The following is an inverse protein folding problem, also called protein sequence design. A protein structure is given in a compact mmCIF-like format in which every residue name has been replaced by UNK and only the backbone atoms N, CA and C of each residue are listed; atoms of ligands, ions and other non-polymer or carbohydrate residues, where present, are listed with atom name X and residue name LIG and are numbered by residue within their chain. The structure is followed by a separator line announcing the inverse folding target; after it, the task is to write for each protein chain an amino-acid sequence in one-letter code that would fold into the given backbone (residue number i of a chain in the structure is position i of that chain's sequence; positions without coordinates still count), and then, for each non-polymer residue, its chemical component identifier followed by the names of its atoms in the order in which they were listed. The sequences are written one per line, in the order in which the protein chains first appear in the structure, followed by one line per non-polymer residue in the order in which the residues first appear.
data_IF_181855523742
#
_entry.id   IF_181855523742
#
_cell.length_a   1.000
_cell.length_b   1.000
_cell.length_c   1.000
_cell.angle_alpha   90.00
_cell.angle_beta   90.00
_cell.angle_gamma   90.00
#
_symmetry.space_group_name_H-M   'P 1'
#
loop_
_entity.id
_entity.type
_entity.pdbx_description
1 polymer ?
#
# COMPACT_ATOMS: atom_id res chain seq x y z
N UNK A 1 74.14 -43.45 -2.53
CA UNK A 1 74.12 -42.46 -2.17
C UNK A 1 72.32 -42.89 -1.90
N UNK A 2 71.95 -42.83 -0.86
CA UNK A 2 70.51 -43.05 -0.43
C UNK A 2 69.51 -41.47 -0.30
N UNK A 3 69.04 -41.07 -1.23
CA UNK A 3 68.31 -39.62 -0.90
C UNK A 3 66.94 -40.12 0.35
N UNK A 4 67.70 -39.25 1.00
CA UNK A 4 66.52 -39.03 2.08
C UNK A 4 65.29 -37.66 1.87
N UNK A 5 64.33 -38.43 1.38
CA UNK A 5 63.01 -37.35 1.23
C UNK A 5 62.66 -36.21 2.57
N UNK A 6 62.34 -35.29 2.74
CA UNK A 6 62.38 -34.63 3.30
C UNK A 6 61.02 -34.52 4.30
N UNK A 7 60.87 -34.91 5.83
CA UNK A 7 59.97 -34.83 6.65
C UNK A 7 58.89 -33.77 6.69
N UNK A 8 58.05 -33.93 6.13
CA UNK A 8 56.87 -32.72 6.27
C UNK A 8 56.68 -32.43 7.40
N UNK A 9 56.72 -31.12 7.75
CA UNK A 9 56.63 -30.86 9.37
C UNK A 9 54.74 -29.96 9.77
N UNK A 10 54.50 -30.60 10.16
CA UNK A 10 53.16 -30.81 10.55
C UNK A 10 52.92 -29.74 11.27
N UNK A 11 52.37 -28.48 10.85
CA UNK A 11 52.33 -26.89 11.37
C UNK A 11 50.97 -27.10 12.59
N UNK A 12 51.48 -27.30 13.67
CA UNK A 12 49.83 -27.17 14.68
C UNK A 12 49.16 -26.84 13.79
N UNK A 13 47.31 -27.15 13.73
CA UNK A 13 46.39 -26.06 13.67
C UNK A 13 46.32 -24.88 14.73
N UNK A 14 46.73 -23.93 14.66
CA UNK A 14 46.48 -22.84 15.64
C UNK A 14 44.94 -22.37 15.92
N UNK A 15 44.62 -22.80 17.07
CA UNK A 15 42.97 -22.32 17.75
C UNK A 15 42.80 -21.22 18.06
N UNK A 16 42.15 -20.23 17.57
CA UNK A 16 41.64 -19.46 17.90
C UNK A 16 40.53 -19.04 18.82
N UNK A 17 40.27 -18.28 19.51
CA UNK A 17 39.34 -17.95 20.68
C UNK A 17 38.17 -16.64 20.52
N UNK A 18 37.65 -16.62 19.72
CA UNK A 18 36.93 -15.25 19.28
C UNK A 18 35.61 -14.65 20.72
N UNK A 19 35.21 -14.04 20.72
CA UNK A 19 33.82 -13.91 21.19
C UNK A 19 32.80 -13.69 20.31
N UNK A 20 31.79 -14.49 20.56
CA UNK A 20 30.24 -14.43 19.67
C UNK A 20 29.75 -13.26 20.02
N UNK A 21 29.79 -12.65 18.51
CA UNK A 21 28.52 -11.12 18.96
C UNK A 21 27.33 -11.49 19.94
N UNK A 22 26.65 -12.37 19.64
CA UNK A 22 25.16 -13.15 20.00
C UNK A 22 25.40 -13.09 21.81
N UNK A 23 25.89 -14.59 21.57
CA UNK A 23 25.83 -14.91 22.85
C UNK A 23 26.88 -14.51 24.10
N UNK A 24 27.52 -13.57 23.54
CA UNK A 24 28.67 -12.73 23.96
C UNK A 24 29.84 -14.13 24.74
N UNK A 25 29.58 -15.36 24.23
CA UNK A 25 30.42 -16.07 25.27
C UNK A 25 31.88 -16.68 24.05
N UNK A 26 33.15 -16.95 24.43
CA UNK A 26 34.48 -17.00 23.92
C UNK A 26 33.93 -18.66 23.58
N UNK A 27 34.20 -19.03 22.35
CA UNK A 27 34.41 -20.21 21.40
C UNK A 27 35.86 -20.36 20.63
N UNK A 28 36.31 -21.66 20.85
CA UNK A 28 37.38 -22.37 20.02
C UNK A 28 36.77 -22.65 18.60
N UNK A 29 37.97 -22.48 17.53
CA UNK A 29 37.76 -22.36 16.19
C UNK A 29 39.18 -22.16 15.48
N UNK A 30 38.98 -23.02 14.54
CA UNK A 30 39.99 -23.30 13.25
C UNK A 30 40.10 -22.11 12.55
N UNK A 31 38.83 -21.80 12.06
CA UNK A 31 38.67 -21.23 10.79
C UNK A 31 39.00 -19.57 11.36
N UNK A 32 39.49 -18.87 10.55
CA UNK A 32 39.84 -17.79 10.24
C UNK A 32 38.61 -16.33 10.64
N UNK A 33 37.47 -16.91 9.65
CA UNK A 33 36.46 -16.29 9.03
C UNK A 33 35.26 -16.75 10.52
N UNK A 34 35.47 -17.55 11.47
CA UNK A 34 34.48 -18.03 12.00
C UNK A 34 33.79 -16.73 13.15
N UNK A 35 33.12 -16.15 12.96
CA UNK A 35 32.13 -15.24 14.03
C UNK A 35 31.37 -15.43 15.04
N UNK A 36 30.83 -16.62 14.95
CA UNK A 36 29.68 -17.11 15.76
C UNK A 36 29.84 -18.80 16.24
N UNK A 37 29.64 -18.93 17.77
CA UNK A 37 29.93 -20.02 18.41
C UNK A 37 29.16 -21.35 17.71
N UNK A 38 27.61 -20.67 17.31
CA UNK A 38 26.93 -21.76 16.88
C UNK A 38 25.72 -21.26 15.97
N UNK A 39 25.36 -22.63 15.08
CA UNK A 39 24.04 -22.36 14.29
C UNK A 39 23.07 -21.64 14.37
N UNK A 40 22.90 -21.84 15.45
CA UNK A 40 21.74 -21.27 16.37
C UNK A 40 22.23 -19.71 16.23
N UNK A 41 23.13 -19.35 16.92
CA UNK A 41 23.92 -17.68 17.32
C UNK A 41 23.77 -17.02 15.33
N UNK A 42 24.60 -18.04 14.70
CA UNK A 42 24.34 -17.10 13.47
C UNK A 42 23.13 -16.95 13.15
N UNK A 43 22.16 -17.82 13.22
CA UNK A 43 20.64 -17.82 13.06
C UNK A 43 19.47 -16.37 13.47
N UNK A 44 19.93 -16.49 14.96
CA UNK A 44 19.87 -15.46 15.73
C UNK A 44 20.11 -14.17 15.26
N UNK A 45 21.65 -14.03 14.94
CA UNK A 45 22.09 -12.50 14.77
C UNK A 45 21.45 -12.16 12.93
N UNK A 46 21.26 -13.07 11.99
CA UNK A 46 20.88 -12.72 10.69
C UNK A 46 19.23 -12.82 11.25
N UNK A 47 18.07 -13.10 11.84
CA UNK A 47 17.52 -12.78 11.93
C UNK A 47 17.22 -11.11 12.75
N UNK A 48 17.68 -10.67 13.61
CA UNK A 48 18.22 -9.93 14.21
C UNK A 48 18.25 -8.33 13.27
N UNK A 49 19.37 -9.15 12.35
CA UNK A 49 19.79 -7.73 11.33
C UNK A 49 18.79 -8.20 10.43
N UNK A 50 17.57 -8.88 10.12
CA UNK A 50 16.61 -9.04 9.24
C UNK A 50 15.40 -7.91 9.65
N UNK A 51 14.93 -8.40 11.16
CA UNK A 51 14.33 -7.58 11.38
C UNK A 51 14.35 -6.37 11.68
N UNK A 52 15.76 -5.54 11.51
CA UNK A 52 16.37 -4.47 11.60
C UNK A 52 16.23 -3.49 10.58
N UNK A 53 16.35 -4.20 9.23
CA UNK A 53 16.55 -3.74 8.12
C UNK A 53 15.08 -3.53 8.00
N UNK A 54 13.86 -4.06 8.23
CA UNK A 54 12.28 -4.22 7.84
C UNK A 54 12.11 -3.07 8.77
N UNK A 55 12.11 -3.09 9.83
CA UNK A 55 12.06 -1.75 10.71
C UNK A 55 12.37 -0.67 9.79
N UNK A 56 13.52 -0.75 9.63
CA UNK A 56 13.90 0.98 8.63
C UNK A 56 13.35 0.93 7.27
N UNK A 57 12.88 -0.20 6.93
CA UNK A 57 11.99 0.25 5.60
C UNK A 57 10.74 0.63 6.06
N UNK A 58 9.68 -0.02 7.52
CA UNK A 58 8.51 0.30 7.57
C UNK A 58 8.33 2.16 8.16
N UNK A 59 9.65 2.54 8.65
CA UNK A 59 9.88 4.02 9.43
C UNK A 59 9.96 5.15 7.93
N UNK A 60 10.86 4.38 7.27
CA UNK A 60 10.79 5.22 5.84
C UNK A 60 9.78 4.96 4.65
N UNK A 61 8.81 4.45 4.95
CA UNK A 61 7.75 3.77 3.86
C UNK A 61 6.48 5.21 3.62
N UNK A 62 6.50 5.07 2.50
CA UNK A 62 4.81 6.07 2.26
C UNK A 62 4.01 5.67 2.94
N UNK A 63 3.50 4.05 3.00
CA UNK A 63 2.37 3.74 4.06
C UNK A 63 2.36 3.91 5.22
N UNK A 64 3.47 3.84 6.10
CA UNK A 64 3.59 4.66 7.09
C UNK A 64 3.07 5.68 7.65
N UNK A 65 3.72 6.47 6.53
CA UNK A 65 3.96 7.97 6.74
C UNK A 65 1.97 7.89 6.69
N UNK A 66 1.77 7.55 5.37
CA UNK A 66 -0.27 7.60 5.30
C UNK A 66 -0.30 6.85 6.79
N UNK A 67 -0.04 6.35 7.44
CA UNK A 67 -0.80 5.73 8.38
C UNK A 67 -0.71 6.64 9.76
N UNK A 68 0.45 7.64 9.66
CA UNK A 68 1.11 8.64 10.49
C UNK A 68 0.27 10.37 10.48
N UNK A 69 0.00 10.15 9.09
CA UNK A 69 -0.88 11.18 8.39
C UNK A 69 -2.48 11.13 9.22
N UNK A 70 -2.99 10.15 9.01
CA UNK A 70 -4.65 9.64 9.64
C UNK A 70 -4.75 9.52 10.96
N UNK A 71 -3.66 9.01 11.95
CA UNK A 71 -3.49 9.06 13.55
C UNK A 71 -3.71 10.78 13.82
N UNK A 72 -2.69 11.20 13.05
CA UNK A 72 -3.40 12.50 13.21
C UNK A 72 -4.06 13.12 12.95
N UNK A 73 -4.68 12.98 12.04
CA UNK A 73 -6.19 13.67 11.84
C UNK A 73 -7.23 13.03 12.80
N UNK A 74 -7.09 12.22 13.46
CA UNK A 74 -8.07 11.40 14.32
C UNK A 74 -7.71 12.19 15.62
N UNK A 75 -6.04 12.56 15.90
CA UNK A 75 -5.73 12.45 17.26
C UNK A 75 -5.40 11.74 18.29
N UNK A 76 -5.17 10.30 17.86
CA UNK A 76 -5.12 9.29 18.37
C UNK A 76 -4.23 8.15 17.74
N UNK A 77 -3.34 7.52 18.00
CA UNK A 77 -2.92 6.27 17.46
C UNK A 77 -3.95 4.92 17.76
N UNK A 78 -5.03 4.84 18.55
CA UNK A 78 -5.88 3.87 18.84
C UNK A 78 -6.62 3.91 17.92
N UNK A 79 -6.89 4.51 16.78
CA UNK A 79 -7.57 3.88 15.29
C UNK A 79 -6.62 3.07 14.90
N UNK A 80 -5.82 2.61 15.04
CA UNK A 80 -5.05 1.41 14.19
C UNK A 80 -5.29 0.36 15.27
N UNK A 81 -6.42 0.72 16.06
CA UNK A 81 -6.58 -0.99 17.93
C UNK A 81 -7.12 -1.99 17.04
N UNK A 82 -6.66 -3.51 17.33
CA UNK A 82 -7.50 -4.43 16.78
C UNK A 82 -6.37 -5.04 15.31
N UNK A 83 -5.38 -4.48 15.04
CA UNK A 83 -4.66 -5.08 13.97
C UNK A 83 -3.63 -6.41 14.14
N UNK A 84 -3.92 -7.47 12.82
CA UNK A 84 -3.20 -8.25 12.86
C UNK A 84 -2.16 -7.91 11.75
N UNK A 85 -1.19 -9.06 11.24
CA UNK A 85 -0.61 -8.92 10.01
C UNK A 85 -1.16 -8.31 8.95
N UNK A 86 -2.55 -9.63 8.89
CA UNK A 86 -3.26 -9.91 7.77
C UNK A 86 -4.13 -8.76 7.52
N UNK A 87 -4.90 -7.95 8.39
CA UNK A 87 -5.38 -7.25 8.65
C UNK A 87 -4.87 -5.62 7.96
N UNK A 88 -3.48 -5.79 8.32
CA UNK A 88 -2.26 -4.49 7.77
C UNK A 88 -2.03 -4.91 6.52
N UNK A 89 -1.82 -6.14 5.68
CA UNK A 89 -1.81 -6.28 4.41
C UNK A 89 -3.09 -5.44 3.87
N UNK A 90 -4.31 -6.22 4.24
CA UNK A 90 -5.58 -5.92 3.86
C UNK A 90 -5.68 -4.22 3.69
N UNK A 91 -5.34 -3.62 4.76
CA UNK A 91 -5.39 -2.20 5.09
C UNK A 91 -4.38 -1.50 3.68
N UNK A 92 -2.67 -1.89 3.72
CA UNK A 92 -2.18 -1.94 2.71
C UNK A 92 -3.02 -2.44 1.10
N UNK A 93 -3.72 -3.29 1.27
CA UNK A 93 -4.18 -3.27 -0.44
C UNK A 93 -4.79 -2.11 -0.36
N UNK A 94 -6.45 -1.38 0.32
CA UNK A 94 -6.74 -0.63 0.17
C UNK A 94 -5.97 0.79 -0.28
N UNK A 95 -4.49 1.04 0.42
CA UNK A 95 -4.03 2.22 0.22
C UNK A 95 -3.35 2.08 -1.39
N UNK A 96 -2.88 0.59 -1.65
CA UNK A 96 -2.52 0.30 -2.59
C UNK A 96 -3.56 1.21 -3.67
N UNK A 97 -4.98 0.60 -3.53
CA UNK A 97 -5.93 0.75 -4.56
C UNK A 97 -6.11 2.57 -4.81
N UNK A 98 -6.04 2.95 -3.81
CA UNK A 98 -5.84 4.51 -3.07
C UNK A 98 -4.90 5.18 -4.51
N UNK A 99 -3.88 4.59 -4.50
CA UNK A 99 -2.96 5.13 -5.64
C UNK A 99 -2.70 4.76 -6.63
N UNK A 100 -3.17 3.58 -7.45
CA UNK A 100 -3.94 2.78 -8.48
C UNK A 100 -4.92 3.71 -9.34
N UNK A 101 -5.91 3.70 -8.43
CA UNK A 101 -6.90 4.66 -8.75
C UNK A 101 -6.73 6.29 -9.15
N UNK A 102 -5.77 6.57 -8.56
CA UNK A 102 -4.82 8.24 -8.57
C UNK A 102 -4.04 8.11 -9.99
N UNK A 103 -3.84 7.38 -10.52
CA UNK A 103 -2.61 7.01 -11.33
C UNK A 103 -1.15 7.56 -10.48
N UNK A 104 -0.93 7.18 -9.67
CA UNK A 104 0.37 7.48 -8.74
C UNK A 104 0.35 8.85 -8.10
N UNK A 105 -0.48 9.39 -8.22
CA UNK A 105 -0.83 11.01 -8.09
C UNK A 105 -0.85 11.95 -9.32
N UNK A 106 -1.32 11.48 -10.21
CA UNK A 106 -1.41 11.99 -11.66
C UNK A 106 -3.10 12.80 -11.63
N UNK A 107 -3.73 12.05 -10.80
CA UNK A 107 -5.29 12.53 -10.86
C UNK A 107 -5.41 12.81 -9.04
N UNK A 108 -6.43 13.42 -8.63
CA UNK A 108 -6.71 13.02 -7.23
C UNK A 108 -8.60 13.00 -6.98
N UNK A 109 -9.03 12.28 -8.07
CA UNK A 109 -10.08 11.76 -8.38
C UNK A 109 -11.17 11.13 -7.09
N UNK A 110 -10.26 10.25 -6.66
CA UNK A 110 -9.94 9.21 -5.52
C UNK A 110 -9.33 9.49 -3.82
N UNK A 111 -10.23 9.12 -3.09
CA UNK A 111 -9.87 9.27 -1.61
C UNK A 111 -10.42 7.92 -0.55
N UNK A 112 -9.83 7.72 0.93
CA UNK A 112 -10.33 6.94 1.51
C UNK A 112 -11.29 7.48 2.10
N UNK A 113 -12.31 7.00 1.89
CA UNK A 113 -13.59 7.07 2.95
C UNK A 113 -13.88 5.90 4.04
N UNK A 114 -14.22 6.80 5.15
CA UNK A 114 -14.52 6.33 6.10
C UNK A 114 -16.20 6.15 5.80
N UNK A 115 -16.60 5.01 6.35
CA UNK A 115 -18.29 4.02 6.85
C UNK A 115 -18.30 4.49 7.88
N UNK A 116 -17.82 4.42 9.02
CA UNK A 116 -17.72 4.83 10.54
C UNK A 116 -16.90 6.22 10.03
N UNK A 117 -17.23 7.80 10.85
CA UNK A 117 -16.64 8.73 10.36
C UNK A 117 -15.37 9.01 11.08
N UNK A 118 -14.09 8.94 10.81
CA UNK A 118 -12.73 9.44 11.91
C UNK A 118 -13.05 10.54 12.79
N UNK A 119 -14.64 11.62 12.60
CA UNK A 119 -14.19 12.24 13.25
C UNK A 119 -16.03 12.27 13.85
N UNK A 120 -16.50 11.18 14.30
CA UNK A 120 -17.62 11.07 14.42
C UNK A 120 -17.80 12.08 16.11
N UNK A 121 -19.40 11.87 16.26
CA UNK A 121 -19.34 13.40 17.96
C UNK A 121 -18.62 12.39 18.98
N UNK A 122 -19.36 11.25 18.79
CA UNK A 122 -19.19 10.11 20.31
C UNK A 122 -18.44 8.86 20.18
N UNK A 123 -17.98 8.33 18.78
CA UNK A 123 -17.65 7.76 18.15
C UNK A 123 -15.77 8.05 17.19
N UNK A 124 -15.43 7.31 17.26
CA UNK A 124 -14.17 7.71 15.63
C UNK A 124 -13.72 6.40 15.00
N UNK A 125 -14.68 6.25 14.15
CA UNK A 125 -14.08 4.96 12.91
C UNK A 125 -12.24 4.47 13.02
N UNK A 126 -12.40 3.04 13.72
CA UNK A 126 -11.13 2.89 12.88
C UNK A 126 -10.82 2.80 11.63
N UNK A 127 -9.06 3.05 11.60
CA UNK A 127 -8.53 2.50 10.17
C UNK A 127 -8.06 1.63 9.66
N UNK A 128 -9.03 0.85 9.51
CA UNK A 128 -9.31 -0.95 8.90
C UNK A 128 -10.22 -1.11 7.93
N UNK A 129 -9.35 -1.97 7.27
CA UNK A 129 -9.65 -2.00 5.77
C UNK A 129 -11.27 -2.14 5.62
N UNK A 130 -11.96 -3.06 6.54
CA UNK A 130 -13.20 -3.36 6.95
C UNK A 130 -13.97 -2.06 6.79
N UNK A 131 -13.54 -0.53 7.66
CA UNK A 131 -14.19 0.32 7.87
C UNK A 131 -13.46 1.54 6.67
N UNK A 132 -13.16 0.94 5.91
CA UNK A 132 -12.55 1.76 4.46
C UNK A 132 -13.15 1.63 3.11
N UNK A 133 -13.46 2.37 2.93
CA UNK A 133 -13.74 2.57 0.84
C UNK A 133 -12.93 3.18 0.33
N UNK A 134 -12.64 3.09 -0.94
CA UNK A 134 -12.04 3.86 -1.68
C UNK A 134 -12.97 4.37 -2.58
N UNK A 135 -13.21 5.96 -2.77
CA UNK A 135 -13.89 6.17 -3.16
C UNK A 135 -13.95 7.63 -4.08
N UNK A 136 -14.95 8.35 -5.08
CA UNK A 136 -14.90 9.34 -5.44
C UNK A 136 -14.62 10.60 -4.72
N UNK A 137 -13.94 10.88 -4.87
CA UNK A 137 -13.23 12.77 -4.01
C UNK A 137 -14.93 13.71 -3.63
N UNK A 138 -15.49 13.69 -4.87
CA UNK A 138 -16.63 14.31 -4.56
C UNK A 138 -17.61 13.83 -3.79
N UNK A 139 -17.87 12.63 -3.96
CA UNK A 139 -18.98 12.23 -2.95
C UNK A 139 -18.50 11.92 -1.46
N UNK A 140 -17.09 11.50 -1.41
CA UNK A 140 -16.60 11.35 0.38
C UNK A 140 -16.74 12.97 0.90
N UNK A 141 -16.72 13.59 0.09
CA UNK A 141 -16.96 15.16 0.79
C UNK A 141 -18.48 15.67 1.00
N UNK A 142 -18.87 14.90 0.11
CA UNK A 142 -20.53 15.26 0.28
C UNK A 142 -21.01 14.65 1.45
N UNK A 143 -20.45 13.27 1.62
CA UNK A 143 -21.13 12.53 2.83
C UNK A 143 -20.60 13.12 4.49
N UNK A 144 -19.32 13.98 4.22
CA UNK A 144 -19.14 14.50 5.22
C UNK A 144 -19.00 13.52 6.57
N UNK A 145 -19.68 13.68 7.78
CA UNK A 145 -19.66 12.43 8.42
C UNK A 145 -21.18 11.79 9.01
N UNK A 146 -21.55 12.19 7.39
CA UNK A 146 -22.70 11.13 8.19
C UNK A 146 -22.56 9.78 8.39
N UNK A 147 -23.15 8.77 8.70
CA UNK A 147 -23.05 7.64 10.10
C UNK A 147 -24.32 6.69 9.41
N UNK A 148 -23.92 5.83 8.92
CA UNK A 148 -25.58 4.69 8.56
C UNK A 148 -25.36 3.82 9.98
N UNK A 149 -24.92 3.68 10.86
CA UNK A 149 -24.67 3.05 11.72
C UNK A 149 -23.75 1.59 11.58
N UNK A 150 -22.98 1.36 10.91
CA UNK A 150 -22.25 0.29 10.09
C UNK A 150 -20.37 0.76 11.06
N UNK A 151 -19.95 -0.36 10.23
CA UNK A 151 -18.10 0.23 10.32
C UNK A 151 -17.95 0.25 11.57
N UNK A 152 -16.21 0.19 11.90
CA UNK A 152 -15.52 -0.31 13.27
C UNK A 152 -15.29 0.93 13.41
N UNK A 153 -15.22 1.55 15.02
CA UNK A 153 -15.24 2.29 16.00
C UNK A 153 -15.01 2.19 16.85
N UNK A 154 -14.64 3.22 17.68
CA UNK A 154 -14.05 3.03 19.44
C UNK A 154 -14.79 4.02 19.73
N UNK A 155 -15.06 4.24 20.86
CA UNK A 155 -15.70 5.41 21.78
C UNK A 155 -15.03 6.22 21.95
N UNK A 156 -15.21 7.32 21.87
CA UNK A 156 -14.02 8.80 22.34
C UNK A 156 -14.04 8.61 24.04
N UNK A 157 -14.99 7.86 24.73
CA UNK A 157 -14.91 8.09 26.26
C UNK A 157 -13.52 6.77 26.31
N UNK A 158 -13.09 5.37 25.71
CA UNK A 158 -12.24 4.39 25.55
C UNK A 158 -10.96 5.24 25.15
N UNK A 159 -10.98 6.29 25.00
CA UNK A 159 -9.34 6.57 24.25
C UNK A 159 -8.41 7.30 25.49
N UNK A 160 -7.60 6.21 25.47
CA UNK A 160 -6.33 6.29 26.72
C UNK A 160 -5.35 7.91 25.92
N UNK A 161 -5.19 8.85 26.83
CA UNK A 161 -4.65 9.93 26.57
C UNK A 161 -2.87 9.51 26.20
N UNK A 162 -2.31 8.71 26.53
CA UNK A 162 -1.06 7.84 26.22
C UNK A 162 -0.51 7.90 24.67
N UNK A 163 -1.78 7.83 24.29
CA UNK A 163 -1.98 7.18 22.51
C UNK A 163 -2.59 8.61 21.80
N UNK A 164 -2.83 9.84 22.27
CA UNK A 164 -3.16 10.94 22.11
C UNK A 164 -1.87 11.37 20.86
N UNK A 165 -1.96 11.60 19.80
CA UNK A 165 -1.21 12.30 18.95
C UNK A 165 -1.64 13.83 18.81
N UNK A 166 -1.03 15.04 19.23
CA UNK A 166 -1.07 16.46 18.74
C UNK A 166 -0.82 16.89 17.80
N UNK A 167 -1.37 17.79 17.15
CA UNK A 167 -1.57 18.54 15.53
C UNK A 167 -0.31 19.26 15.52
N UNK A 168 0.26 18.61 14.58
CA UNK A 168 1.69 19.39 13.90
C UNK A 168 3.21 18.27 14.92
N UNK A 169 2.58 17.36 15.12
CA UNK A 169 4.30 16.28 15.36
C UNK A 169 4.72 15.92 14.18
N UNK A 170 6.15 15.89 14.28
CA UNK A 170 6.73 15.30 13.50
C UNK A 170 6.49 13.95 12.77
N UNK A 171 5.73 13.59 11.48
CA UNK A 171 5.52 12.32 11.14
C UNK A 171 6.62 11.07 11.55
N UNK A 172 7.75 11.68 11.45
CA UNK A 172 8.50 10.58 11.49
C UNK A 172 8.44 9.98 12.83
N UNK A 173 8.38 10.63 13.85
CA UNK A 173 7.71 10.72 15.57
C UNK A 173 6.67 9.41 15.73
N UNK A 174 5.34 9.94 14.70
CA UNK A 174 4.50 9.26 14.52
C UNK A 174 4.98 7.97 14.38
N UNK A 175 5.28 7.87 13.26
CA UNK A 175 5.87 6.52 12.78
C UNK A 175 6.39 5.80 13.31
N UNK A 176 7.60 6.13 14.44
CA UNK A 176 8.09 5.23 15.75
C UNK A 176 6.83 4.50 16.68
N UNK A 177 5.82 5.53 16.97
CA UNK A 177 4.86 5.79 17.98
C UNK A 177 4.12 4.56 17.44
N UNK A 178 3.77 4.72 15.86
CA UNK A 178 3.15 3.69 15.50
C UNK A 178 3.73 2.31 15.21
N UNK A 179 4.61 1.91 15.25
CA UNK A 179 5.80 0.81 15.70
C UNK A 179 5.84 -0.10 16.79
N UNK A 180 5.82 1.10 17.69
CA UNK A 180 5.81 0.80 19.28
C UNK A 180 4.60 -0.05 19.65
N UNK A 181 3.80 1.24 19.05
CA UNK A 181 2.10 0.43 19.56
C UNK A 181 1.22 -0.63 19.08
N UNK A 182 1.60 -0.85 17.59
CA UNK A 182 1.14 -1.69 16.57
C UNK A 182 2.16 -3.33 17.08
N UNK A 183 3.48 -3.07 17.42
CA UNK A 183 4.52 -3.83 17.93
C UNK A 183 5.06 -3.98 16.75
N UNK A 184 7.13 -4.49 17.19
CA UNK A 184 8.07 -4.22 15.77
C UNK A 184 7.65 -5.24 15.83
N UNK A 185 7.37 -6.79 16.31
CA UNK A 185 7.47 -7.92 15.23
C UNK A 185 6.55 -8.17 14.12
N UNK A 186 5.25 -7.72 14.73
CA UNK A 186 4.08 -7.73 13.52
C UNK A 186 4.44 -6.35 11.93
N UNK A 187 4.59 -5.08 12.59
CA UNK A 187 5.24 -4.76 11.80
C UNK A 187 6.48 -5.08 10.80
N UNK A 188 7.29 -5.72 11.48
CA UNK A 188 8.24 -6.65 10.34
C UNK A 188 7.57 -7.28 9.89
N UNK A 189 7.25 -8.45 10.16
CA UNK A 189 6.48 -8.97 9.21
C UNK A 189 5.45 -8.66 8.04
N UNK A 190 4.44 -7.86 8.26
CA UNK A 190 3.89 -6.67 7.49
C UNK A 190 4.71 -6.62 6.55
N UNK A 191 5.83 -5.63 6.67
CA UNK A 191 6.69 -5.23 5.52
C UNK A 191 7.24 -6.10 4.86
N UNK A 192 7.58 -7.47 5.55
CA UNK A 192 8.06 -8.86 4.54
C UNK A 192 6.88 -9.39 3.55
N UNK A 193 5.50 -9.47 4.23
CA UNK A 193 4.40 -10.16 3.51
C UNK A 193 3.81 -9.16 2.27
N UNK A 194 3.73 -7.85 2.81
CA UNK A 194 3.37 -6.85 1.88
C UNK A 194 4.64 -6.21 0.76
N UNK A 195 5.64 -6.78 0.99
CA UNK A 195 6.92 -6.50 0.34
C UNK A 195 6.95 -5.01 0.17
N UNK A 196 6.67 -4.32 1.71
CA UNK A 196 6.90 -2.59 1.77
C UNK A 196 8.35 -2.26 1.32
N UNK A 197 8.59 -1.24 0.56
CA UNK A 197 9.85 -0.30 0.45
C UNK A 197 9.93 0.86 1.39
N UNK A 198 11.07 1.29 1.75
CA UNK A 198 11.59 2.93 2.04
C UNK A 198 10.58 3.91 0.45
N UNK A 199 10.63 4.61 0.61
CA UNK A 199 10.56 5.88 -0.35
C UNK A 199 11.75 6.13 -1.54
N UNK A 200 11.49 5.95 -2.33
CA UNK A 200 12.47 6.26 -3.54
C UNK A 200 13.68 7.37 -3.25
N UNK A 201 13.05 8.88 -2.46
CA UNK A 201 13.82 9.62 -2.05
C UNK A 201 14.63 9.45 -0.80
N UNK A 202 14.36 8.57 0.08
CA UNK A 202 14.68 7.37 0.92
C UNK A 202 15.75 7.15 0.46
N UNK A 203 16.02 6.02 -0.11
CA UNK A 203 17.14 5.19 -0.88
C UNK A 203 17.80 6.07 -1.56
N UNK A 204 17.40 7.03 -2.90
CA UNK A 204 18.14 8.10 -3.28
C UNK A 204 19.02 8.75 -1.85
N UNK A 205 18.97 9.66 -1.47
CA UNK A 205 19.21 9.75 -0.07
C UNK A 205 20.04 9.07 0.91
N UNK A 206 19.90 8.10 1.07
CA UNK A 206 20.95 6.84 1.73
C UNK A 206 21.80 6.72 0.28
N UNK A 207 21.84 6.28 -0.49
CA UNK A 207 22.89 6.05 -1.33
C UNK A 207 23.65 6.90 -2.06
N UNK A 208 23.50 8.10 -1.67
CA UNK A 208 24.26 9.46 -1.87
C UNK A 208 24.87 10.30 -0.52
N UNK A 209 24.35 9.87 0.68
CA UNK A 209 25.59 9.27 1.80
C UNK A 209 26.24 8.75 1.81
N UNK A 210 26.26 7.42 1.17
CA UNK A 210 27.26 6.62 1.34
C UNK A 210 27.66 6.47 0.41
N UNK A 211 27.89 7.61 -0.60
CA UNK A 211 28.79 7.67 -1.99
C UNK A 211 29.58 8.86 -1.99
N UNK A 212 28.99 9.75 -1.38
CA UNK A 212 29.89 11.55 -1.21
C UNK A 212 30.96 11.58 -0.31
N UNK A 213 31.86 11.55 -0.58
CA UNK A 213 33.33 12.35 -0.15
C UNK A 213 33.13 13.49 1.05
N UNK A 214 33.02 13.78 2.27
CA UNK A 214 32.71 14.66 3.20
C UNK A 214 34.02 15.58 3.15
N UNK A 215 35.36 15.28 2.42
CA UNK A 215 36.48 15.56 2.82
C UNK A 215 36.19 16.65 1.82
N UNK A 216 35.73 16.63 -0.23
CA UNK A 216 35.65 16.89 -1.32
C UNK A 216 34.53 17.83 -1.03
N UNK A 217 35.37 19.69 -1.25
CA UNK A 217 34.08 20.83 -1.14
C UNK A 217 33.28 20.79 -1.27
N UNK A 218 32.71 20.76 -2.86
CA UNK A 218 31.83 20.41 -3.28
C UNK A 218 30.84 19.31 -3.27
N UNK A 219 31.01 18.32 -2.92
CA UNK A 219 30.49 16.91 -2.59
C UNK A 219 29.90 17.18 -1.03
N UNK A 220 30.32 17.64 -0.35
CA UNK A 220 30.43 18.51 1.13
C UNK A 220 29.05 19.75 1.02
N UNK A 221 29.25 20.47 0.00
CA UNK A 221 27.90 21.22 -0.05
C UNK A 221 26.55 20.15 -0.64
N UNK A 222 26.63 19.48 -1.73
CA UNK A 222 25.66 18.46 -1.82
C UNK A 222 25.23 17.82 -0.57
N UNK A 223 25.82 17.45 0.57
CA UNK A 223 25.59 16.43 1.47
C UNK A 223 24.72 17.36 2.31
N UNK A 224 25.11 18.97 2.54
CA UNK A 224 24.40 19.85 3.57
C UNK A 224 23.22 20.50 2.88
N UNK A 225 22.76 20.28 1.35
CA UNK A 225 21.29 20.58 0.95
C UNK A 225 20.51 19.13 0.89
N UNK A 226 21.28 17.89 0.83
CA UNK A 226 20.31 16.64 0.62
C UNK A 226 19.04 17.25 1.05
N UNK A 227 18.72 17.56 2.11
CA UNK A 227 17.49 17.37 2.80
C UNK A 227 16.61 18.61 2.10
N UNK A 228 17.28 19.52 1.55
CA UNK A 228 16.15 20.16 0.56
C UNK A 228 15.38 19.72 -0.70
N UNK A 229 16.80 18.63 -1.40
CA UNK A 229 16.52 18.71 -2.89
C UNK A 229 15.17 17.94 -3.22
N UNK A 230 14.61 18.19 -4.34
CA UNK A 230 13.92 17.34 -4.97
C UNK A 230 13.67 15.68 -5.29
N UNK A 231 13.13 14.64 -5.36
CA UNK A 231 13.23 13.35 -5.92
C UNK A 231 14.00 13.13 -6.81
N UNK A 232 13.55 14.10 -7.73
CA UNK A 232 14.24 14.39 -9.21
C UNK A 232 15.44 14.80 -9.36
N UNK A 233 16.07 15.72 -8.53
CA UNK A 233 17.16 16.42 -8.04
C UNK A 233 18.05 15.40 -7.83
N UNK A 234 17.40 14.90 -6.56
CA UNK A 234 17.84 14.01 -6.37
C UNK A 234 18.59 12.47 -7.32
N UNK A 235 17.66 12.16 -7.86
CA UNK A 235 18.09 11.47 -9.11
C UNK A 235 19.18 11.97 -9.86
N UNK A 236 19.03 13.12 -10.31
CA UNK A 236 20.22 13.62 -11.60
C UNK A 236 21.45 13.66 -10.81
N UNK A 237 21.31 14.25 -9.64
CA UNK A 237 22.78 14.04 -8.70
C UNK A 237 23.58 12.43 -8.39
N UNK A 238 22.79 11.74 -8.39
CA UNK A 238 22.98 10.12 -8.34
C UNK A 238 23.31 10.16 -10.00
N UNK A 239 22.52 10.04 -10.73
CA UNK A 239 23.22 9.90 -12.35
C UNK A 239 24.14 10.47 -12.80
N UNK A 240 24.63 11.74 -12.74
CA UNK A 240 25.73 12.67 -12.11
C UNK A 240 27.51 11.91 -11.71
N UNK A 241 26.67 11.12 -10.47
CA UNK A 241 27.88 10.54 -9.72
C UNK A 241 27.97 9.31 -10.60
N UNK A 242 27.03 8.74 -11.25
CA UNK A 242 27.22 7.19 -11.62
C UNK A 242 27.72 7.33 -13.10
N UNK A 243 28.14 8.55 -13.94
CA UNK A 243 28.58 8.95 -15.12
C UNK A 243 27.79 8.53 -16.43
N UNK A 244 26.64 8.50 -15.96
CA UNK A 244 25.07 7.90 -16.98
C UNK A 244 24.18 8.79 -17.04
N UNK A 245 24.67 10.42 -17.82
CA UNK A 245 23.24 10.91 -18.42
C UNK A 245 22.06 10.67 -19.30
N UNK A 246 21.24 10.68 -18.47
CA UNK A 246 20.08 10.85 -19.15
C UNK A 246 19.41 9.90 -19.64
N UNK A 247 19.00 8.25 -19.17
CA UNK A 247 18.53 7.16 -19.64
C UNK A 247 17.07 7.85 -19.18
N UNK A 248 15.62 8.30 -20.18
CA UNK A 248 14.67 9.00 -20.10
C UNK A 248 14.05 8.53 -18.74
N UNK A 249 13.28 9.49 -18.84
CA UNK A 249 11.85 9.92 -17.70
C UNK A 249 11.19 8.55 -17.59
N UNK A 250 11.20 7.48 -16.79
CA UNK A 250 10.39 5.99 -16.59
C UNK A 250 9.28 6.96 -16.33
N UNK A 251 8.23 6.42 -17.51
CA UNK A 251 6.43 6.49 -17.59
C UNK A 251 6.30 5.19 -17.00
N UNK A 252 5.35 5.11 -15.90
CA UNK A 252 4.57 4.50 -15.41
C UNK A 252 3.39 4.19 -16.37
N UNK A 253 3.42 3.15 -16.82
CA UNK A 253 1.94 2.46 -17.76
C UNK A 253 0.63 2.57 -16.34
N UNK A 254 0.10 3.77 -16.66
CA UNK A 254 -0.94 3.82 -15.50
C UNK A 254 -2.40 3.40 -16.58
N UNK A 255 -3.20 2.23 -15.19
CA UNK A 255 -4.51 1.81 -15.89
C UNK A 255 -5.60 2.98 -15.59
N UNK A 256 -6.34 3.82 -16.46
CA UNK A 256 -7.28 4.89 -15.87
C UNK A 256 -8.44 4.17 -15.31
N UNK A 257 -8.88 4.09 -13.85
CA UNK A 257 -9.91 3.24 -13.10
C UNK A 257 -11.36 4.86 -13.13
N UNK A 258 -12.33 4.01 -13.48
CA UNK A 258 -13.51 5.17 -13.73
C UNK A 258 -14.12 4.53 -11.82
N UNK A 259 -15.36 5.63 -11.76
CA UNK A 259 -15.81 5.29 -10.48
C UNK A 259 -16.47 3.94 -10.03
N UNK A 260 -17.31 3.52 -11.40
CA UNK A 260 -17.90 2.35 -11.70
C UNK A 260 -16.64 1.30 -11.23
N UNK A 261 -15.72 1.07 -12.16
CA UNK A 261 -14.61 0.11 -11.57
C UNK A 261 -14.03 -0.03 -10.06
N UNK A 262 -13.85 1.48 -9.03
CA UNK A 262 -13.56 1.42 -8.12
C UNK A 262 -14.49 1.05 -7.27
N UNK A 263 -15.86 1.21 -7.33
CA UNK A 263 -16.57 1.00 -6.48
C UNK A 263 -16.61 -0.85 -6.77
N UNK A 264 -17.36 -0.93 -7.67
CA UNK A 264 -17.03 -2.96 -8.13
C UNK A 264 -15.81 -3.87 -7.11
N UNK A 265 -15.19 -2.85 -7.17
CA UNK A 265 -13.54 -3.90 -6.42
C UNK A 265 -13.76 -3.72 -4.85
N UNK A 266 -14.25 -2.67 -4.58
CA UNK A 266 -15.01 -2.11 -3.21
C UNK A 266 -16.22 -3.49 -3.19
N UNK A 267 -17.19 -2.86 -3.59
CA UNK A 267 -18.20 -4.15 -3.56
C UNK A 267 -17.75 -6.11 -3.09
N UNK A 268 -16.60 -5.78 -3.82
CA UNK A 268 -16.15 -7.43 -3.96
C UNK A 268 -15.70 -7.53 -2.54
N UNK A 269 -14.88 -6.80 -2.46
CA UNK A 269 -13.53 -6.43 -0.80
C UNK A 269 -14.43 -6.88 -0.04
N UNK A 270 -15.54 -5.38 0.42
CA UNK A 270 -16.51 -5.60 0.96
C UNK A 270 -17.86 -6.94 1.36
N UNK A 271 -17.69 -7.33 0.47
CA UNK A 271 -18.81 -8.86 0.11
C UNK A 271 -18.32 -9.58 0.98
N UNK A 272 -17.09 -9.80 1.69
CA UNK A 272 -16.10 -10.64 2.66
C UNK A 272 -16.41 -10.25 3.68
N UNK A 273 -17.39 -9.18 4.29
CA UNK A 273 -17.35 -8.76 6.27
C UNK A 273 -18.79 -8.65 5.40
N UNK A 274 -19.37 -8.00 4.53
CA UNK A 274 -21.22 -7.85 4.53
C UNK A 274 -21.95 -8.65 3.75
N UNK A 275 -21.80 -10.08 3.38
CA UNK A 275 -22.15 -11.05 2.35
C UNK A 275 -23.61 -10.67 1.23
N UNK A 276 -24.58 -9.88 2.05
CA UNK A 276 -25.52 -9.20 1.45
C UNK A 276 -24.87 -8.58 0.75
N UNK A 277 -24.06 -6.95 0.53
CA UNK A 277 -23.61 -7.11 -0.88
C UNK A 277 -22.92 -7.88 -1.96
N UNK A 278 -22.78 -8.92 -1.80
CA UNK A 278 -22.29 -10.20 -2.85
C UNK A 278 -23.98 -10.05 -3.81
N UNK A 279 -24.81 -9.74 -3.41
CA UNK A 279 -26.10 -9.64 -4.76
C UNK A 279 -25.88 -8.30 -5.30
N UNK A 280 -25.55 -7.51 -4.66
CA UNK A 280 -25.08 -6.10 -5.55
C UNK A 280 -24.08 -6.20 -6.60
N UNK A 281 -23.01 -6.84 -6.57
CA UNK A 281 -21.75 -7.37 -7.06
C UNK A 281 -22.54 -8.34 -8.29
N UNK A 282 -23.33 -9.09 -7.73
CA UNK A 282 -24.02 -10.02 -9.06
C UNK A 282 -24.94 -9.51 -9.85
N UNK A 283 -25.51 -8.70 -9.28
CA UNK A 283 -26.65 -7.84 -10.24
C UNK A 283 -25.45 -7.23 -11.34
N UNK A 284 -24.38 -6.49 -10.94
CA UNK A 284 -23.35 -5.48 -11.84
C UNK A 284 -22.61 -6.19 -13.02
N UNK A 285 -22.21 -7.35 -12.40
CA UNK A 285 -21.39 -8.21 -12.76
C UNK A 285 -22.21 -9.07 -13.79
N UNK A 286 -23.04 -9.85 -13.03
CA UNK A 286 -23.43 -11.29 -13.85
C UNK A 286 -25.30 -11.19 -15.12
N UNK A 287 -25.54 -9.85 -14.60
CA UNK A 287 -26.47 -9.23 -15.00
C UNK A 287 -26.38 -8.71 -16.23
N UNK A 288 -25.66 -7.62 -15.86
CA UNK A 288 -25.38 -6.77 -17.05
C UNK A 288 -24.05 -7.09 -17.67
N UNK A 289 -23.43 -7.53 -17.72
CA UNK A 289 -22.00 -7.74 -18.23
C UNK A 289 -22.63 -8.64 -19.81
N UNK A 290 -23.40 -9.73 -20.03
CA UNK A 290 -23.89 -10.42 -20.82
C UNK A 290 -24.26 -9.18 -22.22
N UNK A 291 -24.78 -7.71 -21.83
CA UNK A 291 -25.99 -6.96 -22.50
C UNK A 291 -24.53 -5.76 -23.11
N UNK A 292 -23.69 -5.25 -22.58
CA UNK A 292 -22.50 -4.26 -22.11
C UNK A 292 -21.71 -4.95 -23.91
N UNK A 293 -21.60 -4.49 -24.61
CA UNK A 293 -21.25 -4.73 -26.27
C UNK A 293 -19.80 -5.41 -25.73
N UNK A 294 -19.03 -6.46 -26.45
CA UNK A 294 -17.58 -6.68 -26.31
C UNK A 294 -16.39 -5.70 -26.39
N UNK A 295 -16.51 -4.27 -26.95
CA UNK A 295 -16.49 -3.28 -26.59
C UNK A 295 -16.38 -1.89 -25.41
N UNK A 296 -17.70 -2.16 -24.73
CA UNK A 296 -18.13 -1.72 -23.87
C UNK A 296 -17.90 -2.45 -22.16
N UNK A 297 -17.28 -3.12 -22.41
CA UNK A 297 -16.83 -4.15 -21.15
C UNK A 297 -16.36 -3.25 -19.89
N UNK A 298 -16.76 -2.05 -19.65
CA UNK A 298 -16.90 -1.98 -18.42
C UNK A 298 -18.14 -1.62 -17.77
N UNK A 299 -18.79 -1.86 -16.50
CA UNK A 299 -20.05 -1.08 -15.86
C UNK A 299 -19.72 -0.22 -15.98
N UNK A 300 -21.08 1.16 -16.14
CA UNK A 300 -21.18 2.29 -16.13
C UNK A 300 -22.39 2.53 -15.48
N UNK A 301 -21.98 3.24 -14.19
CA UNK A 301 -22.63 3.79 -13.37
C UNK A 301 -23.00 4.99 -13.87
N UNK A 302 -24.15 5.95 -13.93
CA UNK A 302 -24.67 7.37 -14.35
C UNK A 302 -24.78 7.89 -12.17
N UNK A 303 -24.62 9.14 -12.61
CA UNK A 303 -24.36 9.88 -11.13
C UNK A 303 -25.45 9.25 -9.95
N UNK A 304 -26.69 8.37 -10.36
CA UNK A 304 -27.55 8.81 -9.13
C UNK A 304 -27.45 6.94 -8.82
N UNK A 305 -27.00 6.06 -9.56
CA UNK A 305 -26.18 4.94 -9.23
C UNK A 305 -25.00 4.63 -8.59
N UNK A 306 -24.32 5.85 -8.80
CA UNK A 306 -23.09 5.50 -8.40
C UNK A 306 -23.35 6.46 -6.54
N UNK A 307 -24.24 7.23 -6.29
CA UNK A 307 -24.29 7.64 -5.79
C UNK A 307 -24.75 6.43 -4.34
N UNK A 308 -26.06 5.89 -5.10
CA UNK A 308 -26.85 4.60 -4.11
C UNK A 308 -25.46 3.59 -3.59
N UNK A 309 -24.84 3.10 -4.84
CA UNK A 309 -23.74 2.57 -4.53
C UNK A 309 -22.77 2.55 -3.26
N UNK A 310 -22.07 3.78 -3.15
CA UNK A 310 -22.13 4.77 -2.59
C UNK A 310 -22.11 4.57 -1.11
N UNK A 311 -23.76 4.73 -1.25
CA UNK A 311 -24.90 4.67 0.13
C UNK A 311 -24.69 3.95 1.16
N UNK A 312 -25.00 1.97 0.13
CA UNK A 312 -24.75 0.86 0.69
C UNK A 312 -23.24 0.84 1.03
N UNK A 313 -22.34 1.04 0.39
CA UNK A 313 -20.96 1.01 0.71
C UNK A 313 -20.65 1.35 2.46
N UNK A 314 -21.21 2.41 2.42
CA UNK A 314 -21.32 3.02 3.62
C UNK A 314 -22.24 2.57 4.96
N UNK A 315 -22.97 1.65 4.84
CA UNK A 315 -23.93 1.03 5.69
C UNK A 315 -25.34 1.37 5.30
N UNK A 316 -25.89 1.97 4.33
CA UNK A 316 -27.42 1.94 3.70
C UNK A 316 -27.69 0.15 3.48
N UNK A 317 -28.76 0.02 3.99
CA UNK A 317 -29.57 -1.04 3.75
C UNK A 317 -29.70 -1.32 1.98
N UNK A 318 -29.54 -3.19 2.02
CA UNK A 318 -29.06 -3.22 0.19
C UNK A 318 -30.46 -2.88 -0.18
N UNK A 319 -31.34 -2.94 0.75
CA UNK A 319 -32.66 -3.30 0.32
C UNK A 319 -33.59 -1.25 -0.31
N UNK A 320 -32.67 -0.30 0.21
CA UNK A 320 -32.23 0.91 -0.28
C UNK A 320 -31.73 1.30 -1.75
N UNK A 321 -31.00 0.49 -2.48
CA UNK A 321 -30.66 0.36 -3.61
C UNK A 321 -31.65 -0.20 -4.74
N UNK A 322 -32.61 -1.06 -4.51
CA UNK A 322 -33.18 -2.17 -4.85
C UNK A 322 -34.05 -1.06 -6.26
N UNK A 323 -34.75 0.01 -5.89
CA UNK A 323 -35.39 0.94 -7.01
C UNK A 323 -34.08 1.06 -7.96
N UNK A 324 -32.86 1.51 -7.58
CA UNK A 324 -31.87 2.13 -8.15
C UNK A 324 -31.22 0.71 -9.20
N UNK A 325 -30.95 -0.40 -9.01
CA UNK A 325 -30.89 -1.68 -9.30
C UNK A 325 -31.65 -1.93 -10.61
N UNK A 326 -33.31 -1.65 -10.15
CA UNK A 326 -34.24 -2.50 -10.91
C UNK A 326 -34.25 -1.37 -12.14
N UNK A 327 -33.83 0.11 -12.17
CA UNK A 327 -33.91 0.94 -12.87
C UNK A 327 -32.54 0.75 -13.84
N UNK A 328 -31.44 -0.01 -13.22
CA UNK A 328 -30.23 -0.13 -14.06
C UNK A 328 -30.29 -1.16 -14.98
N UNK A 329 -31.12 -2.37 -14.60
CA UNK A 329 -31.20 -3.61 -15.29
C UNK A 329 -31.85 -3.29 -16.05
N UNK A 330 -33.43 -2.36 -16.42
CA UNK A 330 -33.55 -1.92 -16.92
C UNK A 330 -33.09 -1.51 -18.30
N UNK A 331 -32.22 -0.62 -18.06
CA UNK A 331 -31.75 0.74 -18.81
C UNK A 331 -30.30 -0.10 -20.14
N UNK A 332 -30.13 -1.80 -19.09
CA UNK A 332 -29.19 -2.13 -19.65
C UNK A 332 -29.56 -3.61 -20.73
N UNK A 333 -31.01 -4.13 -20.02
CA UNK A 333 -31.39 -5.47 -20.95
C UNK A 333 -32.67 -5.11 -21.38
N UNK A 334 -32.70 -3.27 -22.04
CA UNK A 334 -33.98 -3.43 -22.81
C UNK A 334 -33.80 -3.27 -24.35
N UNK A 335 -32.06 -3.16 -24.88
CA UNK A 335 -31.67 -3.68 -25.92
C UNK A 335 -32.20 -5.01 -26.51
N UNK A 336 -33.40 -5.21 -27.49
CA UNK A 336 -33.93 -5.73 -28.17
C UNK A 336 -32.93 -6.47 -28.95
N UNK A 337 -32.27 -8.16 -28.20
CA UNK A 337 -31.21 -8.36 -29.78
C UNK A 337 -32.39 -9.60 -30.59
N UNK A 338 -32.54 -9.09 -31.66
CA UNK A 338 -33.53 -10.27 -32.56
C UNK A 338 -35.31 -10.29 -32.56
N UNK A 339 -35.53 -9.59 -31.42
CA UNK A 339 -36.87 -9.64 -31.53
C UNK A 339 -37.38 -10.67 -30.44
N UNK A 340 -36.60 -11.18 -29.62
CA UNK A 340 -36.59 -12.19 -28.49
C UNK A 340 -36.41 -11.06 -27.30
N UNK A 341 -38.08 -11.46 -26.59
CA UNK A 341 -38.87 -10.36 -25.24
C UNK A 341 -37.65 -11.51 -24.39
N UNK A 342 -36.96 -10.97 -23.45
CA UNK A 342 -36.24 -11.06 -22.41
C UNK A 342 -37.27 -11.98 -21.19
N UNK A 343 -37.34 -12.96 -20.97
CA UNK A 343 -38.62 -13.83 -19.51
C UNK A 343 -38.81 -12.34 -18.52
N UNK A 344 -40.06 -12.21 -18.72
CA UNK A 344 -40.07 -11.40 -17.62
C UNK A 344 -39.70 -11.31 -15.86
N UNK A 345 -38.82 -10.29 -16.00
CA UNK A 345 -38.11 -10.01 -14.71
C UNK A 345 -38.32 -11.08 -13.28
N UNK A 346 -38.34 -11.46 -12.57
CA UNK A 346 -38.24 -12.47 -11.31
C UNK A 346 -37.34 -11.10 -10.41
N UNK A 347 -39.10 -10.36 -9.75
CA UNK A 347 -38.46 -9.38 -8.65
C UNK A 347 -37.05 -9.91 -7.54
N UNK A 348 -35.87 -8.82 -7.64
CA UNK A 348 -34.86 -9.34 -6.54
C UNK A 348 -35.36 -9.49 -5.32
N UNK A 349 -35.33 -10.33 -5.28
CA UNK A 349 -35.87 -10.72 -3.68
C UNK A 349 -34.40 -10.79 -2.58
N UNK A 350 -34.46 -9.80 -1.97
CA UNK A 350 -33.22 -10.33 -1.09
C UNK A 350 -33.87 -10.94 0.08
N UNK A 351 -33.06 -12.22 0.27
CA UNK A 351 -33.49 -13.36 1.28
C UNK A 351 -31.91 -13.01 2.46
N UNK A 352 -31.74 -12.10 2.83
CA UNK A 352 -30.99 -11.48 4.04
C UNK A 352 -31.44 -12.51 5.43
N UNK A 353 -31.14 -13.50 5.46
CA UNK A 353 -31.64 -13.91 6.81
C UNK A 353 -30.45 -13.30 7.70
N UNK A 354 -31.01 -12.78 8.94
CA UNK A 354 -29.76 -12.09 9.84
C UNK A 354 -28.92 -12.94 10.56
N UNK A 355 -27.92 -12.64 10.06
CA UNK A 355 -26.74 -13.59 10.53
C UNK A 355 -26.03 -12.91 11.70
N UNK A 356 -26.11 -13.88 12.71
CA UNK A 356 -25.54 -13.59 14.31
C UNK A 356 -24.19 -13.67 13.70
N UNK A 357 -23.17 -12.44 14.35
CA UNK A 357 -21.93 -12.24 14.25
C UNK A 357 -21.02 -13.49 14.95
N UNK A 358 -20.49 -14.33 13.34
CA UNK A 358 -19.41 -15.25 13.96
C UNK A 358 -18.53 -14.95 13.72
N UNK A 359 -17.45 -15.10 14.58
CA UNK A 359 -15.96 -14.20 14.40
C UNK A 359 -15.37 -14.42 12.96
N UNK A 360 -14.42 -13.73 12.51
CA UNK A 360 -14.18 -13.86 11.19
C UNK A 360 -13.36 -14.91 11.25
N UNK A 361 -13.46 -16.28 10.09
CA UNK A 361 -12.67 -16.88 9.11
C UNK A 361 -11.83 -16.28 8.45
N UNK A 362 -10.03 -16.53 8.71
CA UNK A 362 -9.36 -15.88 8.12
C UNK A 362 -9.18 -16.52 6.56
N UNK A 363 -9.36 -15.87 5.53
CA UNK A 363 -9.70 -16.54 4.18
C UNK A 363 -9.04 -16.01 3.47
N UNK A 364 -7.50 -16.60 3.31
CA UNK A 364 -6.77 -15.78 2.08
C UNK A 364 -7.19 -16.49 0.84
N UNK A 365 -7.28 -15.26 0.20
CA UNK A 365 -7.30 -14.88 -1.52
C UNK A 365 -6.18 -15.19 -2.34
N UNK A 366 -6.26 -16.52 -3.05
CA UNK A 366 -5.04 -16.46 -4.03
C UNK A 366 -5.32 -16.07 -5.43
N UNK A 367 -5.68 -14.92 -5.72
CA UNK A 367 -5.58 -13.97 -6.59
C UNK A 367 -5.07 -12.58 -7.01
N UNK A 368 -3.91 -12.73 -6.46
CA UNK A 368 -3.26 -11.35 -7.04
C UNK A 368 -2.12 -11.68 -7.24
N UNK A 369 -1.49 -11.20 -8.49
CA UNK A 369 0.34 -11.20 -9.19
C UNK A 369 0.97 -10.52 -8.19
N UNK A 370 2.12 -10.92 -7.99
CA UNK A 370 2.61 -10.03 -7.26
C UNK A 370 3.63 -8.50 -8.31
N UNK A 371 3.61 -7.82 -7.20
CA UNK A 371 3.90 -6.57 -8.32
C UNK A 371 5.80 -6.92 -9.16
N UNK A 372 6.17 -7.59 -8.68
CA UNK A 372 7.56 -8.28 -9.02
C UNK A 372 7.50 -8.74 -10.48
N UNK A 373 6.13 -9.60 -10.10
CA UNK A 373 5.42 -10.56 -11.96
C UNK A 373 5.27 -9.53 -12.84
N UNK A 374 4.48 -8.41 -12.74
CA UNK A 374 4.28 -7.16 -13.41
C UNK A 374 5.83 -6.53 -13.86
N UNK A 375 6.48 -6.47 -12.82
CA UNK A 375 7.94 -5.95 -13.73
C UNK A 375 8.77 -6.60 -14.81
N UNK A 376 8.90 -8.10 -13.84
CA UNK A 376 9.10 -8.82 -14.97
C UNK A 376 8.98 -9.00 -16.38
N UNK A 377 7.60 -9.09 -16.81
CA UNK A 377 6.93 -8.83 -18.02
C UNK A 377 7.53 -7.88 -18.77
N UNK A 378 7.84 -6.90 -18.36
CA UNK A 378 8.31 -5.55 -18.93
C UNK A 378 9.83 -5.71 -19.47
N UNK A 379 10.45 -6.63 -19.22
CA UNK A 379 11.80 -6.05 -19.60
C UNK A 379 12.17 -7.81 -20.76
N UNK A 380 11.04 -8.27 -21.20
CA UNK A 380 10.84 -9.05 -22.04
C UNK A 380 10.39 -9.10 -23.42
N UNK A 381 10.09 -7.37 -23.53
CA UNK A 381 9.25 -7.51 -24.67
C UNK A 381 9.74 -5.41 -25.37
N UNK A 382 11.04 -5.39 -24.73
CA UNK A 382 11.64 -4.33 -25.40
C UNK A 382 12.95 -4.27 -26.36
N UNK A 383 12.14 -5.36 -27.79
CA UNK A 383 12.92 -5.18 -28.75
C UNK A 383 13.17 -4.32 -29.37
N UNK A 384 14.05 -3.79 -29.85
CA UNK A 384 14.31 -3.23 -30.74
C UNK A 384 14.00 -1.58 -31.90
N UNK A 385 13.19 -1.05 -31.55
CA UNK A 385 13.23 0.40 -32.23
C UNK A 385 13.71 1.86 -31.45
N UNK A 386 14.39 2.09 -33.02
CA UNK A 386 14.85 3.61 -32.92
C UNK A 386 14.20 4.51 -32.74
N UNK A 387 14.50 5.57 -32.04
CA UNK A 387 13.76 7.13 -31.61
C UNK A 387 13.51 7.84 -32.94
N UNK A 388 12.55 9.09 -33.51
CA UNK A 388 13.06 9.77 -34.26
C UNK A 388 13.93 10.98 -33.40
N UNK A 389 14.38 11.51 -33.71
CA UNK A 389 15.18 12.87 -33.00
C UNK A 389 13.80 13.92 -32.84
N UNK A 390 13.35 14.28 -32.14
CA UNK A 390 12.70 15.41 -32.14
C UNK A 390 13.29 16.80 -30.92
N UNK A 391 13.06 17.91 -31.72
CA UNK A 391 13.80 18.88 -31.42
C UNK A 391 13.70 19.63 -30.14
N UNK A 392 14.23 19.91 -29.59
CA UNK A 392 14.50 21.32 -28.14
C UNK A 392 13.42 22.52 -28.74
N UNK A 393 12.22 22.44 -27.88
CA UNK A 393 11.60 23.91 -27.89
C UNK A 393 12.01 24.12 -26.66
N UNK A 394 12.59 25.10 -26.27
CA UNK A 394 12.76 25.54 -24.47
C UNK A 394 11.55 26.78 -24.44
N UNK A 395 10.41 25.93 -23.92
CA UNK A 395 9.73 26.76 -22.87
C UNK A 395 10.13 27.06 -21.60
N UNK A 396 10.15 28.49 -21.37
CA UNK A 396 10.43 28.71 -20.22
C UNK A 396 9.20 28.88 -19.53
N UNK A 397 9.10 28.18 -18.54
CA UNK A 397 7.93 27.64 -17.33
C UNK A 397 8.45 29.10 -16.17
N UNK A 398 7.65 30.23 -16.30
CA UNK A 398 8.03 31.30 -14.67
C UNK A 398 7.14 30.31 -14.21
N UNK A 399 7.22 30.33 -12.67
CA UNK A 399 7.11 29.28 -11.59
C UNK A 399 5.98 30.16 -10.68
N UNK A 400 5.26 29.72 -10.89
CA UNK A 400 3.95 30.36 -9.73
C UNK A 400 4.11 29.77 -8.40
N UNK A 401 3.90 30.89 -7.36
CA UNK A 401 4.16 30.44 -6.34
C UNK A 401 3.23 29.50 -5.57
N UNK A 402 3.93 28.66 -4.43
CA UNK A 402 3.31 27.38 -3.77
C UNK A 402 2.22 27.81 -2.99
N UNK A 403 0.72 27.49 -2.92
CA UNK A 403 -0.18 28.00 -1.67
C UNK A 403 -0.01 27.28 -0.65
N UNK A 404 0.04 28.31 0.23
CA UNK A 404 -0.30 29.09 1.35
C UNK A 404 0.54 29.59 2.61
N UNK A 405 0.62 30.58 2.93
CA UNK A 405 -0.05 31.56 3.39
C UNK A 405 -2.33 31.81 2.57
#
# INVERSE_FOLDING_TARGET
MTTAAPSKTTTKAVYRRPTCPECKQRFRTKSATAIYCSRQCKQLAASTKRRTARLAKATNSAFLYHLAYECERAGTLQILSSHTVYSLVALHDVYKLKLRANQYGQTRDFEISHICPSKGRDSIGLYHAENLVVAPTHLNRAHGTKYYGHGLSISRSALVSKHAVAKGAPRKQIVERIIAFLGPDVVAELVKVAKIQSTQRHALTAWLQDHLDPVVPEQRDYLDSLDGMTTQALRALKATLEGKEGKGSFVVKTTTYTASDVFLLELERHSTYRPELAVVVNILRKRAAPFTSQHLSRINLNTREQQAVFDVLHGQPVEAIQNVLNEYIARHTSVMDHGERIPAYKPIVFNVKPKQASSPAVVVLKTFRSFADELDELDEQMDDMSLPVLQVNTATYEADPLPWE
#
